data_IF_022154821827
#
_entry.id   IF_022154821827
#
_cell.length_a   1.000
_cell.length_b   1.000
_cell.length_c   1.000
_cell.angle_alpha   90.00
_cell.angle_beta   90.00
_cell.angle_gamma   90.00
#
_symmetry.space_group_name_H-M   'P 1'
#
loop_
_entity.id
_entity.type
_entity.pdbx_description
1 polymer ?
#
# COMPACT_ATOMS: atom_id res chain seq x y z
N UNK A 1 -16.32 5.12 -6.39
CA UNK A 1 -14.70 5.25 -7.07
C UNK A 1 -14.33 6.22 -7.70
N UNK A 2 -15.05 7.19 -8.02
CA UNK A 2 -14.63 8.41 -7.76
C UNK A 2 -14.36 8.42 -9.39
N UNK A 3 -14.90 7.87 -10.47
CA UNK A 3 -15.25 8.20 -11.68
C UNK A 3 -16.26 8.32 -12.60
N UNK A 4 -16.36 9.21 -13.45
CA UNK A 4 -17.36 9.96 -13.98
C UNK A 4 -18.55 8.78 -14.46
N UNK A 5 -19.54 9.05 -15.32
CA UNK A 5 -20.43 8.08 -16.06
C UNK A 5 -20.00 7.50 -17.46
N UNK A 6 -18.75 8.55 -18.21
CA UNK A 6 -18.28 8.12 -19.36
C UNK A 6 -17.44 7.14 -18.97
N UNK A 7 -16.44 7.00 -18.12
CA UNK A 7 -15.50 6.20 -17.81
C UNK A 7 -15.81 5.01 -17.59
N UNK A 8 -17.07 4.62 -16.36
CA UNK A 8 -17.75 3.78 -16.37
C UNK A 8 -18.62 2.53 -17.13
N UNK A 9 -19.20 3.78 -18.21
CA UNK A 9 -19.55 2.76 -19.41
C UNK A 9 -18.30 2.64 -20.52
N UNK A 10 -17.52 3.12 -21.24
CA UNK A 10 -16.17 2.63 -21.61
C UNK A 10 -15.79 1.56 -20.99
N UNK A 11 -15.43 1.38 -19.49
CA UNK A 11 -14.95 -0.09 -18.90
C UNK A 11 -15.59 -0.79 -19.22
N UNK A 12 -17.21 -0.87 -18.71
CA UNK A 12 -17.77 -1.95 -19.18
C UNK A 12 -18.09 -2.10 -20.39
N UNK A 13 -17.99 -1.53 -21.18
CA UNK A 13 -17.68 -2.21 -22.76
C UNK A 13 -16.45 -2.76 -23.48
N UNK A 14 -15.63 -2.39 -22.66
CA UNK A 14 -13.99 -2.92 -22.87
C UNK A 14 -14.30 -4.12 -22.22
N UNK A 15 -14.87 -4.28 -21.31
CA UNK A 15 -14.65 -5.92 -20.58
C UNK A 15 -15.97 -6.54 -20.94
N UNK A 16 -16.90 -6.34 -21.94
CA UNK A 16 -17.91 -7.12 -22.28
C UNK A 16 -19.39 -7.22 -21.05
N UNK A 17 -19.39 -6.39 -20.75
CA UNK A 17 -20.29 -6.03 -19.57
C UNK A 17 -19.76 -6.75 -18.23
N UNK A 18 -18.72 -7.56 -17.85
CA UNK A 18 -17.82 -8.30 -16.59
C UNK A 18 -17.53 -6.46 -15.80
N UNK A 19 -18.48 -7.18 -14.66
CA UNK A 19 -18.32 -5.61 -13.90
C UNK A 19 -16.68 -5.66 -13.18
N UNK A 20 -16.51 -7.27 -12.71
CA UNK A 20 -14.99 -6.92 -11.68
C UNK A 20 -13.84 -6.38 -12.83
N UNK A 21 -13.87 -7.19 -14.01
CA UNK A 21 -12.72 -6.50 -14.61
C UNK A 21 -13.06 -5.17 -15.60
N UNK A 22 -14.01 -4.61 -15.02
CA UNK A 22 -14.89 -3.27 -15.73
C UNK A 22 -13.53 -2.60 -14.52
N UNK A 23 -14.05 -2.58 -13.08
CA UNK A 23 -13.07 -1.91 -12.14
C UNK A 23 -11.92 -2.04 -12.34
N UNK A 24 -10.88 -2.88 -12.10
CA UNK A 24 -9.50 -2.89 -12.91
C UNK A 24 -9.48 -2.24 -14.12
N UNK A 25 -10.64 -2.36 -15.05
CA UNK A 25 -9.96 -1.62 -16.22
C UNK A 25 -9.39 0.00 -15.54
N UNK A 26 -10.93 0.60 -15.14
CA UNK A 26 -10.90 1.54 -14.26
C UNK A 26 -9.62 2.29 -13.47
N UNK A 27 -9.23 1.25 -13.05
CA UNK A 27 -7.89 1.65 -11.75
C UNK A 27 -6.58 1.68 -12.89
N UNK A 28 -6.58 0.88 -14.20
CA UNK A 28 -5.57 0.63 -14.93
C UNK A 28 -5.52 1.45 -15.50
N UNK A 29 -6.50 2.25 -16.42
CA UNK A 29 -6.69 3.22 -16.90
C UNK A 29 -7.33 4.81 -16.84
N UNK A 30 -6.70 5.35 -15.78
CA UNK A 30 -7.36 6.05 -14.74
C UNK A 30 -7.13 7.40 -15.42
N UNK A 31 -6.75 8.29 -16.71
CA UNK A 31 -6.27 8.75 -16.90
C UNK A 31 -7.30 8.70 -18.32
N UNK A 32 -8.32 7.63 -19.07
CA UNK A 32 -9.46 7.59 -19.61
C UNK A 32 -10.67 7.99 -19.38
N UNK A 33 -10.65 9.72 -20.13
CA UNK A 33 -11.83 10.14 -19.48
C UNK A 33 -13.69 9.33 -20.30
N UNK A 34 -13.02 8.17 -20.60
CA UNK A 34 -14.47 7.95 -21.38
C UNK A 34 -15.08 8.71 -22.65
N UNK A 35 -14.56 9.10 -23.54
CA UNK A 35 -15.12 9.64 -24.54
C UNK A 35 -16.17 8.74 -25.29
N UNK A 36 -17.43 9.39 -24.82
CA UNK A 36 -18.68 8.99 -25.64
C UNK A 36 -18.83 9.85 -26.81
N UNK A 37 -19.81 9.78 -27.91
CA UNK A 37 -20.09 10.63 -28.96
C UNK A 37 -21.61 11.83 -28.64
N UNK A 38 -22.00 12.05 -27.23
CA UNK A 38 -23.08 12.17 -26.97
C UNK A 38 -22.70 13.28 -26.17
N UNK A 39 -21.68 13.53 -24.82
CA UNK A 39 -21.91 14.55 -24.16
C UNK A 39 -20.12 15.28 -24.02
N UNK A 40 -20.58 16.66 -25.19
CA UNK A 40 -19.42 17.80 -25.39
C UNK A 40 -19.75 18.50 -24.22
N UNK A 41 -19.07 18.29 -23.30
CA UNK A 41 -19.35 19.98 -22.26
C UNK A 41 -18.56 19.22 -20.69
N UNK A 42 -17.48 18.86 -20.46
CA UNK A 42 -16.72 19.82 -19.03
C UNK A 42 -15.28 20.29 -19.54
N UNK A 43 -14.73 20.88 -19.62
CA UNK A 43 -13.29 21.28 -19.17
C UNK A 43 -12.57 20.40 -17.63
N UNK A 44 -11.97 19.45 -18.08
CA UNK A 44 -11.58 18.78 -16.61
C UNK A 44 -9.60 19.63 -17.34
N UNK A 45 -9.92 20.28 -16.42
CA UNK A 45 -8.47 21.09 -15.89
C UNK A 45 -7.33 19.80 -15.95
N UNK A 46 -6.21 19.19 -16.23
CA UNK A 46 -6.09 18.33 -16.14
C UNK A 46 -5.08 18.28 -14.85
N UNK A 47 -5.65 18.28 -13.27
CA UNK A 47 -4.54 18.54 -12.17
C UNK A 47 -3.59 17.84 -12.62
N UNK A 48 -2.49 18.57 -12.14
CA UNK A 48 -0.86 17.76 -12.47
C UNK A 48 -1.29 16.70 -11.10
N UNK A 49 -1.52 15.62 -11.60
CA UNK A 49 -0.69 14.95 -10.73
C UNK A 49 0.49 14.56 -9.94
N UNK A 50 0.49 15.13 -9.01
CA UNK A 50 1.69 15.08 -8.01
C UNK A 50 1.55 13.49 -8.42
N UNK A 51 3.35 12.92 -8.67
CA UNK A 51 3.39 11.71 -8.47
C UNK A 51 3.84 11.55 -6.65
N UNK A 52 2.90 10.51 -6.41
CA UNK A 52 2.91 10.25 -4.78
C UNK A 52 4.93 9.58 -4.18
N UNK A 53 5.40 10.70 -3.82
CA UNK A 53 6.95 10.46 -3.33
C UNK A 53 7.41 11.48 -3.18
N UNK A 54 8.50 11.24 -2.78
CA UNK A 54 9.80 12.12 -3.76
C UNK A 54 10.72 11.59 -3.95
N UNK A 55 11.98 11.57 -5.06
CA UNK A 55 13.20 11.42 -5.57
C UNK A 55 14.56 12.59 -5.04
N UNK A 56 14.22 13.15 -3.94
CA UNK A 56 15.06 14.21 -3.72
C UNK A 56 16.79 13.24 -3.09
N UNK A 57 17.22 14.08 -2.92
CA UNK A 57 18.61 13.09 -2.35
C UNK A 57 18.91 14.49 -1.43
N UNK A 58 20.13 13.62 -0.45
CA UNK A 58 19.57 12.37 -0.04
C UNK A 58 18.94 11.23 0.65
N UNK A 59 18.42 9.85 0.00
CA UNK A 59 16.92 9.66 -0.06
C UNK A 59 17.49 8.54 1.44
N UNK A 60 17.06 8.84 2.53
CA UNK A 60 17.59 8.54 3.68
C UNK A 60 16.48 7.83 4.56
N UNK A 61 16.60 6.46 4.45
CA UNK A 61 15.44 5.84 5.40
C UNK A 61 15.71 4.97 6.86
N UNK A 62 14.85 5.00 7.41
CA UNK A 62 15.21 4.09 8.52
C UNK A 62 14.00 2.95 8.55
N UNK A 63 14.54 1.95 9.52
CA UNK A 63 13.75 0.65 9.30
C UNK A 63 12.37 0.86 10.56
N UNK A 64 11.40 0.62 10.19
CA UNK A 64 10.19 0.63 10.79
C UNK A 64 8.97 -0.12 11.22
N UNK A 65 9.36 -0.82 10.36
CA UNK A 65 8.52 -2.54 10.92
C UNK A 65 8.92 -2.90 10.00
N UNK A 66 8.63 -4.85 10.59
CA UNK A 66 9.15 -5.83 10.06
C UNK A 66 7.60 -6.90 9.99
N UNK A 67 7.57 -7.33 8.65
CA UNK A 67 6.19 -8.80 8.87
C UNK A 67 7.90 -10.30 8.88
N UNK A 68 6.87 -11.24 9.59
CA UNK A 68 8.08 -12.37 9.49
C UNK A 68 7.18 -13.46 9.82
N UNK A 69 7.03 -14.50 8.68
CA UNK A 69 6.62 -15.78 8.40
C UNK A 69 7.22 -16.54 9.09
N UNK A 70 6.81 -17.38 10.14
CA UNK A 70 7.27 -18.57 10.84
C UNK A 70 6.75 -19.72 10.42
N UNK A 71 7.53 -20.39 9.88
CA UNK A 71 7.36 -21.44 9.63
C UNK A 71 8.39 -22.25 8.11
N UNK A 72 8.82 -23.20 7.99
CA UNK A 72 9.27 -23.69 7.45
C UNK A 72 8.59 -24.22 5.77
N UNK A 73 7.49 -23.79 5.83
CA UNK A 73 6.15 -24.48 4.21
C UNK A 73 5.97 -22.81 3.87
N UNK A 74 5.78 -23.07 2.48
CA UNK A 74 5.00 -22.00 1.77
C UNK A 74 3.33 -21.76 2.14
N UNK A 75 2.87 -23.43 2.57
CA UNK A 75 1.57 -23.29 2.38
C UNK A 75 0.77 -23.36 3.82
N UNK A 76 1.96 -23.57 4.84
CA UNK A 76 1.51 -22.99 6.41
C UNK A 76 2.60 -22.22 7.16
N UNK A 77 2.02 -21.36 8.43
CA UNK A 77 2.85 -20.75 8.85
C UNK A 77 2.40 -19.87 9.64
N UNK A 78 3.02 -18.94 10.59
CA UNK A 78 2.32 -17.72 11.35
C UNK A 78 3.27 -16.64 11.07
N UNK A 79 2.28 -15.38 11.05
CA UNK A 79 2.80 -14.05 10.67
C UNK A 79 2.87 -13.46 11.89
N UNK A 80 3.82 -12.54 12.23
CA UNK A 80 4.09 -11.67 13.36
C UNK A 80 4.52 -10.58 12.73
N UNK A 81 4.60 -9.48 13.85
CA UNK A 81 5.06 -8.07 13.25
C UNK A 81 5.68 -7.35 14.39
N UNK A 82 7.02 -7.22 13.50
CA UNK A 82 7.64 -6.15 14.94
C UNK A 82 7.67 -4.27 14.15
N UNK A 83 6.84 -3.85 15.49
CA UNK A 83 6.89 -2.63 14.86
C UNK A 83 7.62 -1.66 15.90
N UNK A 84 8.34 -0.58 15.66
CA UNK A 84 9.20 0.16 16.45
C UNK A 84 8.07 1.57 16.62
N UNK A 85 7.74 1.37 18.23
CA UNK A 85 7.22 2.26 18.64
C UNK A 85 7.84 3.29 19.61
N UNK A 86 7.63 4.27 20.19
CA UNK A 86 7.54 5.50 21.00
C UNK A 86 6.94 4.86 21.68
N UNK A 87 6.86 4.77 23.34
CA UNK A 87 6.40 4.07 24.58
C UNK A 87 6.67 4.89 25.28
N UNK A 88 5.42 5.55 26.06
CA UNK A 88 5.60 6.85 26.87
C UNK A 88 6.16 6.12 27.99
N UNK A 89 7.29 7.05 28.75
CA UNK A 89 8.10 6.49 30.01
C UNK A 89 9.64 6.28 29.29
N UNK A 90 9.63 5.91 27.90
CA UNK A 90 10.93 5.49 27.37
C UNK A 90 11.60 6.66 26.93
N UNK A 91 12.93 6.61 27.01
CA UNK A 91 14.29 7.72 26.41
C UNK A 91 14.03 7.54 24.71
N UNK A 92 13.70 5.93 24.55
CA UNK A 92 14.05 5.96 22.67
C UNK A 92 13.34 4.89 22.81
N UNK A 93 12.87 5.15 21.06
CA UNK A 93 11.74 4.00 20.37
C UNK A 93 12.24 2.82 20.63
N UNK A 94 11.11 1.66 21.33
CA UNK A 94 11.43 0.48 21.24
C UNK A 94 10.59 -0.45 20.25
N UNK A 95 11.49 -1.52 20.01
CA UNK A 95 10.76 -2.66 19.43
C UNK A 95 9.20 -3.26 20.55
N UNK A 96 8.22 -3.06 19.48
CA UNK A 96 6.88 -4.25 19.57
C UNK A 96 6.62 -5.36 18.98
N UNK A 97 6.72 -6.40 19.54
CA UNK A 97 6.26 -7.52 18.93
C UNK A 97 4.26 -7.75 18.74
N UNK A 98 3.93 -7.75 17.86
CA UNK A 98 2.58 -8.20 17.73
C UNK A 98 2.30 -9.54 17.34
N UNK A 99 1.91 -10.24 18.08
CA UNK A 99 1.23 -11.90 17.84
C UNK A 99 0.03 -11.95 17.78
N UNK A 100 -0.93 -11.47 17.21
CA UNK A 100 -2.07 -11.43 16.90
C UNK A 100 -3.08 -10.92 18.71
N UNK A 101 -3.63 -11.72 20.03
CA UNK A 101 -3.86 -10.95 21.16
C UNK A 101 -2.63 -10.86 21.34
N UNK A 102 -1.38 -10.92 21.36
CA UNK A 102 -0.48 -11.12 22.21
C UNK A 102 0.81 -10.21 21.69
N UNK A 103 0.58 -8.96 22.73
CA UNK A 103 1.46 -7.71 22.41
C UNK A 103 2.51 -7.08 23.46
N UNK A 104 3.91 -7.50 23.07
CA UNK A 104 5.20 -7.51 24.01
C UNK A 104 5.88 -6.62 23.65
N UNK A 105 6.63 -5.69 24.52
CA UNK A 105 8.43 -5.08 24.11
C UNK A 105 9.07 -6.57 23.58
N UNK A 106 9.97 -6.13 22.24
CA UNK A 106 10.42 -7.38 21.69
C UNK A 106 11.75 -7.08 21.97
N UNK A 107 13.00 -7.65 22.27
CA UNK A 107 14.20 -7.76 22.81
C UNK A 107 15.42 -8.46 21.90
N UNK A 108 14.84 -9.20 20.92
CA UNK A 108 15.67 -10.12 19.99
C UNK A 108 15.12 -9.49 18.35
N UNK A 109 14.73 -8.51 18.22
CA UNK A 109 14.85 -7.99 16.57
C UNK A 109 15.58 -7.88 16.04
N UNK A 110 17.06 -7.38 16.42
CA UNK A 110 17.65 -8.03 15.12
C UNK A 110 18.56 -9.47 14.61
N UNK A 111 17.48 -10.64 14.87
CA UNK A 111 17.73 -11.89 14.63
C UNK A 111 16.50 -11.98 13.60
N UNK A 112 15.69 -11.01 14.01
CA UNK A 112 14.40 -11.45 13.56
C UNK A 112 14.32 -10.71 12.25
N UNK A 113 15.50 -9.25 12.18
CA UNK A 113 15.09 -8.52 11.19
C UNK A 113 16.03 -9.37 10.02
N UNK A 114 16.44 -10.67 10.46
CA UNK A 114 17.57 -11.45 9.13
C UNK A 114 16.76 -12.42 8.71
N UNK A 115 15.85 -12.40 8.63
CA UNK A 115 14.37 -13.40 8.59
C UNK A 115 12.64 -12.66 8.11
N UNK A 116 13.00 -11.76 8.37
CA UNK A 116 11.64 -10.74 7.92
C UNK A 116 11.65 -11.05 6.24
N UNK A 117 9.85 -11.07 6.15
CA UNK A 117 9.55 -11.26 4.96
C UNK A 117 9.23 -10.19 4.10
N UNK A 118 8.77 -9.24 5.15
CA UNK A 118 8.42 -7.79 4.30
C UNK A 118 9.28 -7.18 5.25
N UNK A 119 9.49 -5.62 4.84
CA UNK A 119 10.38 -4.70 5.33
C UNK A 119 9.54 -3.34 5.04
N UNK A 120 9.37 -2.51 5.62
CA UNK A 120 8.95 -1.01 6.07
C UNK A 120 9.71 0.15 6.50
N UNK A 121 10.41 0.52 5.81
CA UNK A 121 11.61 2.00 5.50
C UNK A 121 10.31 2.87 5.49
N UNK A 122 10.83 3.88 6.68
CA UNK A 122 10.35 5.37 6.78
C UNK A 122 11.28 6.38 5.73
N UNK A 123 11.22 7.69 5.30
CA UNK A 123 11.78 8.07 5.06
C UNK A 123 11.98 9.15 5.90
N UNK A 124 13.30 9.69 6.76
CA UNK A 124 13.71 10.56 7.66
C UNK A 124 13.95 11.87 6.40
#
# INVERSE_FOLDING_TARGET
MGFGPPQARKALKETGGDMERAVEWLFSHPDDQGEFEEDSSAPNDPAKKEVPGSSNLPAEFQLQSIICHKGSSIHAGHYVAFVRKEIPGEESPSWVLFNDEKVVKALDVEEMKKFAYVYFFQRT
#
